data_IF_893770863663
#
_entry.id   IF_893770863663
#
_cell.length_a   1.000
_cell.length_b   1.000
_cell.length_c   1.000
_cell.angle_alpha   90.00
_cell.angle_beta   90.00
_cell.angle_gamma   90.00
#
_symmetry.space_group_name_H-M   'P 1'
#
loop_
_entity.id
_entity.type
_entity.pdbx_description
1 polymer ?
#
# COMPACT_ATOMS: atom_id res chain seq x y z
N UNK A 1 -1.38 -15.86 12.31
CA UNK A 1 -2.53 -14.40 12.41
C UNK A 1 -3.33 -14.99 12.77
N UNK A 2 -4.51 -14.25 14.06
CA UNK A 2 -5.58 -14.77 13.84
C UNK A 2 -6.46 -13.69 13.11
N UNK A 3 -7.51 -14.26 12.18
CA UNK A 3 -8.04 -13.74 11.53
C UNK A 3 -9.04 -12.69 11.99
N UNK A 4 -9.14 -11.64 12.26
CA UNK A 4 -10.29 -10.96 12.89
C UNK A 4 -11.50 -10.55 12.64
N UNK A 5 -12.21 -12.05 13.09
CA UNK A 5 -13.55 -12.30 12.12
C UNK A 5 -14.59 -11.10 13.21
N UNK A 6 -15.38 -10.85 12.69
CA UNK A 6 -16.11 -9.36 12.69
C UNK A 6 -17.26 -9.97 13.85
N UNK A 7 -17.80 -9.01 14.51
CA UNK A 7 -18.56 -8.68 15.88
C UNK A 7 -20.41 -9.61 15.03
N UNK A 8 -21.07 -10.51 15.58
CA UNK A 8 -22.54 -9.85 15.15
C UNK A 8 -22.98 -8.93 14.65
N UNK A 9 -23.16 -7.62 15.50
CA UNK A 9 -23.45 -6.58 15.36
C UNK A 9 -22.70 -5.77 14.12
N UNK A 10 -21.73 -6.05 14.09
CA UNK A 10 -20.82 -5.69 12.64
C UNK A 10 -21.21 -6.26 11.33
N UNK A 11 -21.48 -7.74 11.26
CA UNK A 11 -22.33 -8.51 10.46
C UNK A 11 -23.74 -8.04 10.00
N UNK A 12 -24.45 -7.75 11.30
CA UNK A 12 -25.71 -7.13 11.05
C UNK A 12 -25.74 -5.70 10.15
N UNK A 13 -24.94 -5.15 10.96
CA UNK A 13 -24.84 -3.67 10.25
C UNK A 13 -24.40 -3.53 8.45
N UNK A 14 -23.52 -4.54 7.98
CA UNK A 14 -22.85 -5.05 6.96
C UNK A 14 -24.11 -5.48 5.96
N UNK A 15 -24.77 -6.22 6.49
CA UNK A 15 -26.19 -7.16 5.81
C UNK A 15 -26.57 -5.92 5.75
N UNK A 16 -27.40 -5.12 6.63
CA UNK A 16 -28.22 -4.06 6.79
C UNK A 16 -27.73 -2.57 5.09
N UNK A 17 -26.65 -2.43 5.26
CA UNK A 17 -25.91 -1.90 4.48
C UNK A 17 -25.94 -2.15 2.56
N UNK A 18 -25.88 -3.67 3.17
CA UNK A 18 -25.77 -4.25 1.66
C UNK A 18 -27.30 -4.32 0.89
N UNK A 19 -28.05 -4.80 1.96
CA UNK A 19 -29.84 -5.33 1.48
C UNK A 19 -29.89 -3.13 0.78
N UNK A 20 -29.69 -2.53 1.58
CA UNK A 20 -30.27 -0.96 1.43
C UNK A 20 -29.63 -0.45 -0.28
N UNK A 21 -28.24 -1.01 -0.64
CA UNK A 21 -27.66 -0.45 -1.64
C UNK A 21 -27.99 -1.23 -2.43
N UNK A 22 -28.55 -2.95 -2.06
CA UNK A 22 -29.28 -3.68 -3.35
C UNK A 22 -30.17 -3.45 -3.75
N UNK A 23 -31.37 -2.90 -2.98
CA UNK A 23 -32.60 -2.75 -3.00
C UNK A 23 -32.91 -1.76 -3.02
N UNK A 24 -32.14 -0.48 -2.57
CA UNK A 24 -32.32 1.51 -2.48
C UNK A 24 -33.70 1.09 -0.96
N UNK A 25 -33.74 0.36 -0.74
CA UNK A 25 -34.69 0.48 1.12
C UNK A 25 -33.69 -0.22 2.28
N UNK A 26 -33.88 -0.06 3.09
CA UNK A 26 -33.83 -0.61 4.46
C UNK A 26 -34.73 -1.80 4.88
N UNK A 27 -34.04 -2.90 4.90
CA UNK A 27 -34.85 -4.15 5.71
C UNK A 27 -36.05 -3.75 6.59
N UNK A 28 -37.12 -4.49 6.57
CA UNK A 28 -38.42 -4.33 7.05
C UNK A 28 -38.37 -5.14 8.77
N UNK A 29 -37.40 -5.40 8.66
CA UNK A 29 -36.91 -6.40 9.96
C UNK A 29 -35.63 -5.76 10.44
N UNK A 30 -35.53 -5.17 11.68
CA UNK A 30 -34.25 -4.63 12.42
C UNK A 30 -33.16 -6.37 12.96
N UNK A 31 -32.26 -6.64 12.59
CA UNK A 31 -31.39 -7.73 12.66
C UNK A 31 -30.34 -7.61 14.22
N UNK A 32 -31.47 -8.30 14.78
CA UNK A 32 -31.50 -8.24 16.57
C UNK A 32 -30.57 -9.79 16.79
N UNK A 33 -31.25 -10.81 16.05
CA UNK A 33 -30.55 -12.32 16.82
C UNK A 33 -30.38 -12.88 15.21
N UNK A 34 -29.82 -13.76 15.35
CA UNK A 34 -29.17 -14.99 13.74
C UNK A 34 -30.68 -15.24 12.90
N UNK A 35 -31.46 -15.62 13.78
CA UNK A 35 -32.84 -15.64 12.76
C UNK A 35 -33.32 -14.72 12.14
N UNK A 36 -32.79 -13.58 12.59
CA UNK A 36 -33.33 -11.99 11.54
C UNK A 36 -32.52 -11.59 10.94
N UNK A 37 -31.24 -12.28 10.71
CA UNK A 37 -29.83 -12.02 9.76
C UNK A 37 -30.27 -13.18 8.65
N UNK A 38 -30.80 -14.31 9.14
CA UNK A 38 -31.00 -15.28 8.56
C UNK A 38 -32.25 -15.03 7.33
N UNK A 39 -33.12 -14.06 7.81
CA UNK A 39 -34.46 -14.31 7.18
C UNK A 39 -34.15 -12.78 6.29
N UNK A 40 -33.74 -11.76 7.00
CA UNK A 40 -33.11 -11.00 5.89
C UNK A 40 -32.12 -11.20 4.55
N UNK A 41 -31.46 -12.23 4.90
CA UNK A 41 -30.22 -12.69 3.97
C UNK A 41 -31.04 -13.69 2.76
N UNK A 42 -31.67 -14.40 3.18
CA UNK A 42 -33.12 -15.07 1.94
C UNK A 42 -33.73 -13.79 1.50
N UNK A 43 -34.14 -12.89 2.04
CA UNK A 43 -35.04 -12.51 1.54
C UNK A 43 -33.79 -11.61 0.22
N UNK A 44 -32.95 -10.60 0.66
CA UNK A 44 -31.72 -10.41 -0.24
C UNK A 44 -31.45 -11.28 -1.18
N UNK A 45 -31.44 -12.79 -0.84
CA UNK A 45 -30.98 -13.60 -2.17
C UNK A 45 -32.38 -14.10 -3.23
N UNK A 46 -33.40 -14.07 -2.89
CA UNK A 46 -35.18 -13.44 -3.71
C UNK A 46 -34.66 -12.48 -4.80
N UNK A 47 -33.91 -11.59 -4.42
CA UNK A 47 -34.11 -10.23 -5.09
C UNK A 47 -33.48 -10.91 -6.34
N UNK A 48 -32.60 -11.55 -6.33
CA UNK A 48 -31.06 -12.19 -7.49
C UNK A 48 -30.11 -12.00 -7.02
N UNK A 49 -29.43 -12.32 -7.27
CA UNK A 49 -28.05 -12.10 -7.03
C UNK A 49 -26.89 -10.98 -7.81
N UNK A 50 -27.27 -10.41 -9.03
CA UNK A 50 -26.65 -9.87 -9.56
C UNK A 50 -26.66 -8.14 -9.14
N UNK A 51 -27.41 -7.58 -8.12
CA UNK A 51 -27.81 -6.82 -7.85
C UNK A 51 -26.89 -6.64 -5.88
N UNK A 52 -26.76 -7.79 -5.39
CA UNK A 52 -25.97 -8.08 -4.57
C UNK A 52 -24.42 -7.96 -4.59
N UNK A 53 -23.78 -8.72 -5.86
CA UNK A 53 -22.35 -8.32 -6.22
C UNK A 53 -22.40 -7.61 -6.67
N UNK A 54 -22.53 -6.16 -7.09
CA UNK A 54 -22.59 -4.75 -7.09
C UNK A 54 -22.84 -4.40 -6.21
N UNK A 55 -24.00 -4.07 -5.04
CA UNK A 55 -23.69 -3.59 -4.14
C UNK A 55 -22.38 -4.51 -3.02
N UNK A 56 -22.14 -5.82 -3.26
CA UNK A 56 -20.96 -6.03 -2.21
C UNK A 56 -19.84 -5.36 -2.66
N UNK A 57 -19.21 -4.91 -3.81
CA UNK A 57 -18.44 -4.02 -4.34
C UNK A 57 -18.15 -2.89 -3.53
N UNK A 58 -18.82 -2.55 -4.27
CA UNK A 58 -19.58 -0.91 -3.19
C UNK A 58 -19.18 -0.66 -1.58
N UNK A 59 -19.72 -1.79 -0.62
CA UNK A 59 -19.63 -1.94 0.45
C UNK A 59 -18.44 -2.22 0.93
N UNK A 60 -17.87 -3.46 -0.18
CA UNK A 60 -16.31 -3.53 0.40
C UNK A 60 -15.44 -2.47 0.21
N UNK A 61 -15.38 -1.69 -0.94
CA UNK A 61 -14.65 -0.40 -1.38
C UNK A 61 -14.64 0.24 -0.36
N UNK A 62 -16.31 1.21 0.20
CA UNK A 62 -15.67 1.74 1.47
C UNK A 62 -14.91 1.61 2.61
N UNK A 63 -15.35 0.05 2.82
CA UNK A 63 -14.79 -0.43 4.11
C UNK A 63 -12.74 -1.19 4.01
N UNK A 64 -12.54 -1.66 3.00
CA UNK A 64 -10.93 -1.61 2.61
C UNK A 64 -10.14 -0.23 3.09
N UNK A 65 -10.86 1.19 2.84
CA UNK A 65 -10.15 2.15 3.09
C UNK A 65 -10.28 2.34 4.45
N UNK A 66 -11.08 1.61 5.71
CA UNK A 66 -11.12 2.05 6.73
C UNK A 66 -9.98 1.10 7.85
N UNK A 67 -9.85 -0.82 7.09
CA UNK A 67 -9.42 -1.65 7.84
C UNK A 67 -8.03 -1.74 6.68
N UNK A 68 -7.08 -0.71 6.29
CA UNK A 68 -5.59 -0.91 6.28
C UNK A 68 -4.94 -0.85 6.86
N UNK A 69 -4.76 -2.40 7.72
CA UNK A 69 -3.62 -2.60 8.20
C UNK A 69 -2.46 -2.84 6.89
N UNK A 70 -1.12 -2.24 6.66
CA UNK A 70 -0.19 -2.85 6.41
C UNK A 70 0.57 -3.08 7.15
N UNK A 71 1.18 -4.31 7.24
CA UNK A 71 2.66 -5.05 7.66
C UNK A 71 3.64 -4.98 6.18
N UNK A 72 3.76 -3.89 5.74
CA UNK A 72 5.20 -4.03 4.90
C UNK A 72 6.63 -4.51 5.51
N UNK A 73 6.92 -5.40 4.93
CA UNK A 73 8.42 -5.95 5.11
C UNK A 73 9.59 -5.23 4.98
N UNK A 74 9.36 -3.96 4.17
CA UNK A 74 9.93 -2.73 3.82
C UNK A 74 9.81 -1.56 3.80
N UNK A 75 8.79 -1.43 4.92
CA UNK A 75 7.96 -0.39 5.45
C UNK A 75 9.18 0.54 5.76
N UNK A 76 10.52 0.14 6.50
CA UNK A 76 11.84 1.67 6.52
C UNK A 76 12.13 1.55 4.96
N UNK A 77 11.67 1.02 4.00
CA UNK A 77 12.28 1.70 2.85
C UNK A 77 11.44 2.89 2.15
N UNK A 78 10.39 2.78 2.66
CA UNK A 78 8.80 3.16 1.38
C UNK A 78 8.38 4.73 2.43
N UNK A 79 8.51 5.47 1.80
CA UNK A 79 7.72 6.93 1.82
C UNK A 79 6.31 6.53 2.27
N UNK A 80 5.63 7.94 3.50
CA UNK A 80 4.71 7.62 3.61
C UNK A 80 4.21 8.61 2.09
N UNK A 81 2.78 7.66 1.79
CA UNK A 81 1.55 7.83 1.02
C UNK A 81 1.50 9.25 0.89
N UNK A 82 1.60 10.13 -0.16
CA UNK A 82 1.37 11.57 -0.47
C UNK A 82 -0.08 12.11 -0.90
N UNK A 83 -1.02 12.33 -0.03
CA UNK A 83 -1.93 12.70 -0.90
C UNK A 83 -2.36 13.64 -1.82
N UNK A 84 -1.33 14.88 -1.58
CA UNK A 84 -1.98 15.88 -2.46
C UNK A 84 -0.24 16.12 -3.19
N UNK A 85 -0.25 16.49 -4.50
CA UNK A 85 0.89 16.85 -5.27
C UNK A 85 1.54 16.08 -6.23
N UNK A 86 1.73 16.04 -7.15
CA UNK A 86 2.36 14.90 -8.39
C UNK A 86 3.63 14.78 -8.11
N UNK A 87 4.54 15.56 -7.40
CA UNK A 87 6.10 15.44 -7.43
C UNK A 87 6.43 15.74 -6.08
N UNK A 88 7.05 14.83 -5.42
CA UNK A 88 8.25 14.79 -4.04
C UNK A 88 9.53 15.07 -4.35
N UNK A 89 9.78 16.02 -4.10
CA UNK A 89 11.24 16.17 -3.54
C UNK A 89 12.15 16.11 -2.96
N UNK A 90 13.52 15.49 -3.28
CA UNK A 90 14.17 15.01 -2.19
C UNK A 90 15.49 16.27 -2.35
N UNK A 91 16.14 16.63 -1.69
CA UNK A 91 17.37 17.62 -1.78
C UNK A 91 18.54 17.20 -1.04
N UNK A 92 19.64 16.86 -1.36
CA UNK A 92 20.11 16.54 -0.56
C UNK A 92 21.37 17.74 -0.64
N UNK A 93 22.33 17.67 0.35
CA UNK A 93 23.10 18.91 0.10
C UNK A 93 24.92 17.50 0.52
N UNK A 94 25.38 17.83 -1.09
CA UNK A 94 26.76 16.88 -0.70
C UNK A 94 27.78 17.98 0.01
N UNK A 95 28.73 17.33 1.00
CA UNK A 95 29.10 18.09 1.75
C UNK A 95 30.64 18.29 0.57
N UNK A 96 31.19 19.55 1.12
CA UNK A 96 32.60 19.76 0.11
C UNK A 96 33.69 18.69 1.57
N UNK A 97 34.44 18.60 0.95
CA UNK A 97 35.78 18.34 1.54
C UNK A 97 36.31 19.21 2.47
N UNK A 98 36.48 18.82 3.81
CA UNK A 98 36.74 19.81 4.65
C UNK A 98 38.69 20.07 3.97
N UNK A 99 38.34 21.57 4.09
CA UNK A 99 39.92 22.10 3.68
C UNK A 99 40.50 22.13 4.88
N UNK A 100 41.46 21.53 4.81
CA UNK A 100 42.34 21.51 5.51
C UNK A 100 43.31 22.38 6.30
N UNK A 101 42.95 23.50 5.59
CA UNK A 101 43.17 24.77 6.02
C UNK A 101 42.56 25.83 5.52
N UNK A 102 42.11 27.29 6.31
CA UNK A 102 41.20 27.99 5.46
C UNK A 102 42.34 29.06 4.59
N UNK A 103 42.67 28.65 3.40
CA UNK A 103 43.35 30.04 2.45
C UNK A 103 43.52 31.39 2.67
N UNK A 104 42.57 31.83 3.78
CA UNK A 104 42.37 33.36 4.29
C UNK A 104 43.39 33.31 5.25
N UNK A 105 43.71 32.41 6.13
CA UNK A 105 44.47 32.69 7.10
C UNK A 105 46.26 31.94 6.54
N UNK A 106 46.15 30.48 5.25
CA UNK A 106 47.69 30.71 4.82
C UNK A 106 48.23 31.50 3.67
N UNK A 107 48.39 32.87 4.32
CA UNK A 107 49.51 34.07 3.47
C UNK A 107 50.40 33.74 2.85
N UNK A 108 50.34 33.23 1.88
CA UNK A 108 51.76 33.06 1.11
C UNK A 108 52.20 34.84 0.43
N UNK A 109 53.33 34.56 0.76
CA UNK A 109 54.03 36.12 0.17
C UNK A 109 53.88 36.15 -0.84
N UNK A 110 53.95 37.22 -1.84
CA UNK A 110 53.47 37.69 -2.98
C UNK A 110 52.17 36.66 -3.79
N UNK A 111 50.83 36.65 -2.84
CA UNK A 111 49.56 36.30 -3.26
C UNK A 111 48.35 37.25 -2.78
N UNK A 112 47.83 37.36 -3.60
CA UNK A 112 46.23 38.23 -3.24
C UNK A 112 45.54 36.69 -3.14
N UNK A 113 44.62 37.02 -1.49
CA UNK A 113 43.71 35.78 -0.97
C UNK A 113 42.48 37.14 -1.43
N UNK A 114 41.47 36.26 -1.94
CA UNK A 114 39.93 37.09 -2.25
C UNK A 114 39.23 36.73 -1.15
N UNK A 115 38.92 37.83 0.09
CA UNK A 115 38.55 37.44 1.02
C UNK A 115 37.17 37.23 1.25
N UNK A 116 36.72 37.33 0.16
CA UNK A 116 34.58 38.00 -0.18
C UNK A 116 34.78 36.08 -1.49
N UNK A 117 35.25 34.99 -1.15
CA UNK A 117 34.94 34.26 -1.97
C UNK A 117 34.25 33.01 -0.96
N UNK A 118 32.79 32.90 -1.56
CA UNK A 118 32.40 32.04 -0.80
C UNK A 118 31.81 30.50 -1.75
N UNK A 119 32.15 29.93 -0.66
CA UNK A 119 32.41 28.42 -1.17
C UNK A 119 31.01 27.84 -1.10
N UNK A 120 30.54 27.48 -2.25
CA UNK A 120 29.03 27.05 -2.24
C UNK A 120 28.53 25.72 -2.16
N UNK A 121 28.09 25.31 -1.20
CA UNK A 121 27.62 23.95 -1.21
C UNK A 121 26.83 23.40 -2.46
N UNK A 122 27.77 21.78 -2.82
CA UNK A 122 26.95 21.17 -4.09
C UNK A 122 25.50 20.54 -3.74
N UNK A 123 24.43 20.66 -4.18
CA UNK A 123 22.79 20.09 -3.90
C UNK A 123 22.88 19.74 -4.80
N UNK A 124 22.50 18.14 -4.26
CA UNK A 124 21.75 17.49 -5.48
C UNK A 124 20.59 17.68 -5.05
N UNK A 125 19.28 17.39 -6.20
CA UNK A 125 18.22 17.89 -6.29
C UNK A 125 17.34 16.19 -6.86
N UNK A 126 16.84 15.45 -6.28
CA UNK A 126 15.96 14.27 -6.28
C UNK A 126 14.38 14.85 -6.73
N UNK A 127 13.72 14.32 -8.29
CA UNK A 127 12.47 14.47 -8.51
C UNK A 127 11.94 12.89 -8.54
N UNK A 128 10.98 12.47 -7.92
CA UNK A 128 10.29 11.40 -7.76
C UNK A 128 9.00 12.15 -8.10
N UNK A 129 8.50 11.45 -9.53
CA UNK A 129 7.00 12.23 -10.09
C UNK A 129 6.58 10.07 -10.68
N UNK A 130 5.32 10.37 -10.85
CA UNK A 130 4.23 9.01 -11.27
C UNK A 130 3.84 8.43 -10.57
N UNK A 131 2.69 8.05 -10.80
CA UNK A 131 1.92 7.24 -9.93
C UNK A 131 1.51 6.05 -10.90
N UNK A 132 1.50 4.61 -10.01
CA UNK A 132 1.25 3.09 -10.90
C UNK A 132 -0.14 3.40 -10.43
N UNK A 133 -1.09 2.76 -11.14
CA UNK A 133 -2.77 2.46 -10.58
C UNK A 133 -2.58 1.05 -11.18
N UNK A 134 -2.81 -0.17 -9.72
CA UNK A 134 -3.25 -1.15 -9.62
C UNK A 134 -5.02 -1.57 -9.93
N UNK A 135 -5.47 -2.25 -10.40
CA UNK A 135 -6.68 -2.45 -10.43
C UNK A 135 -6.72 -3.80 -10.27
N UNK A 136 -7.01 -4.89 -9.13
CA UNK A 136 -7.77 -5.83 -8.69
C UNK A 136 -8.91 -6.20 -8.84
N UNK A 137 -9.54 -8.00 -9.37
CA UNK A 137 -10.54 -8.18 -9.71
C UNK A 137 -11.09 -9.32 -8.79
N UNK A 138 -12.20 -9.73 -8.33
CA UNK A 138 -12.35 -10.46 -7.05
C UNK A 138 -13.87 -11.27 -7.95
N UNK A 139 -13.33 -12.57 -8.22
CA UNK A 139 -14.75 -13.73 -8.30
C UNK A 139 -15.41 -13.97 -7.23
N UNK A 140 -17.03 -13.72 -7.08
CA UNK A 140 -17.48 -14.29 -6.46
C UNK A 140 -18.43 -14.82 -7.10
N UNK A 141 -18.75 -16.75 -6.35
CA UNK A 141 -19.76 -17.40 -6.93
C UNK A 141 -20.65 -17.53 -6.25
N UNK A 142 -21.83 -17.31 -6.59
CA UNK A 142 -23.52 -17.49 -6.47
C UNK A 142 -23.40 -18.54 -4.97
N UNK A 143 -22.69 -19.68 -5.39
CA UNK A 143 -23.00 -20.71 -4.37
C UNK A 143 -22.18 -20.15 -2.84
N UNK A 144 -21.49 -19.43 -2.99
CA UNK A 144 -20.31 -18.70 -1.88
C UNK A 144 -21.20 -18.13 -1.31
N UNK A 145 -22.05 -16.77 -2.03
CA UNK A 145 -22.60 -15.44 -1.50
C UNK A 145 -24.22 -16.18 -0.82
N UNK A 146 -24.52 -17.59 -1.10
CA UNK A 146 -25.73 -18.12 -0.31
C UNK A 146 -25.38 -18.76 0.57
N UNK A 147 -24.56 -19.54 0.50
CA UNK A 147 -24.00 -20.02 1.93
C UNK A 147 -23.44 -18.91 2.89
N UNK A 148 -22.83 -17.75 2.83
CA UNK A 148 -22.34 -16.98 3.48
C UNK A 148 -23.72 -16.21 4.00
N UNK A 149 -25.24 -15.92 3.39
CA UNK A 149 -25.96 -14.68 3.71
C UNK A 149 -26.97 -15.95 4.39
N UNK A 150 -27.10 -17.32 4.73
CA UNK A 150 -27.23 -18.05 5.90
C UNK A 150 -26.93 -17.99 7.36
N UNK A 151 -25.86 -17.12 7.18
CA UNK A 151 -25.01 -17.61 8.72
C UNK A 151 -24.44 -16.48 8.81
N UNK A 152 -24.37 -15.57 10.03
CA UNK A 152 -23.52 -14.18 10.36
C UNK A 152 -22.14 -14.21 10.36
N UNK A 153 -22.32 -15.44 10.90
CA UNK A 153 -20.22 -16.57 11.54
C UNK A 153 -19.71 -16.66 9.85
N UNK A 154 -20.49 -17.27 8.96
CA UNK A 154 -20.23 -17.53 7.90
C UNK A 154 -20.07 -16.25 6.89
N UNK A 155 -21.09 -15.42 6.61
CA UNK A 155 -20.82 -14.08 6.06
C UNK A 155 -19.62 -13.24 6.86
N UNK A 156 -19.57 -13.22 8.22
CA UNK A 156 -18.05 -12.30 8.42
C UNK A 156 -17.09 -12.85 7.81
N UNK A 157 -16.81 -14.61 7.75
CA UNK A 157 -15.45 -15.36 7.64
C UNK A 157 -15.24 -15.19 5.93
N UNK A 158 -16.76 -14.94 5.14
CA UNK A 158 -16.70 -14.87 3.89
C UNK A 158 -15.80 -13.37 3.39
N UNK A 159 -16.72 -12.06 4.25
CA UNK A 159 -15.98 -10.82 4.19
C UNK A 159 -14.31 -10.92 4.12
N UNK A 160 -14.00 -11.45 5.69
CA UNK A 160 -12.82 -11.26 6.13
C UNK A 160 -11.99 -12.20 5.14
N UNK A 161 -12.19 -13.27 4.13
CA UNK A 161 -11.25 -13.91 3.42
C UNK A 161 -11.40 -12.97 2.02
N UNK A 162 -12.31 -12.54 1.23
CA UNK A 162 -11.98 -11.51 0.50
C UNK A 162 -11.27 -10.54 0.86
N UNK A 163 -11.48 -9.61 2.05
CA UNK A 163 -9.90 -8.67 2.46
C UNK A 163 -8.91 -8.68 2.53
N UNK A 164 -9.12 -9.87 3.04
CA UNK A 164 -7.15 -10.78 3.34
C UNK A 164 -7.13 -11.32 2.20
N UNK A 165 -7.35 -11.70 1.05
CA UNK A 165 -7.17 -11.81 -0.61
C UNK A 165 -6.87 -10.60 -0.83
N UNK A 166 -7.37 -9.57 -0.70
CA UNK A 166 -7.23 -8.43 -1.70
C UNK A 166 -5.78 -7.62 -1.39
N UNK A 167 -5.96 -7.58 0.24
CA UNK A 167 -4.50 -7.30 1.12
C UNK A 167 -3.47 -7.96 0.92
N UNK A 168 -3.28 -9.30 0.77
CA UNK A 168 -2.16 -10.37 0.01
C UNK A 168 -1.69 -9.60 -1.06
N UNK A 169 -2.56 -9.84 -2.34
CA UNK A 169 -2.27 -9.21 -3.16
C UNK A 169 -2.01 -7.90 -3.28
N UNK A 170 -2.08 -6.71 -2.83
CA UNK A 170 -1.38 -5.63 -2.90
C UNK A 170 -0.01 -5.89 -2.70
N UNK A 171 0.15 -6.35 -1.24
CA UNK A 171 1.18 -6.78 -0.75
C UNK A 171 1.90 -7.16 -1.83
N UNK A 172 1.73 -8.46 -2.04
CA UNK A 172 2.83 -9.50 -3.69
C UNK A 172 3.05 -7.74 -4.05
N UNK A 173 2.03 -7.17 -4.91
CA UNK A 173 2.41 -6.47 -6.09
C UNK A 173 3.45 -5.59 -5.37
N UNK A 174 3.64 -4.51 -3.73
CA UNK A 174 3.81 -4.15 -3.41
C UNK A 174 5.37 -4.08 -3.78
N UNK A 175 5.52 -5.31 -2.51
CA UNK A 175 6.73 -6.13 -2.45
C UNK A 175 7.63 -6.39 -4.10
N UNK A 176 6.51 -7.44 -4.80
CA UNK A 176 7.62 -7.20 -6.47
C UNK A 176 8.33 -5.98 -6.99
N UNK A 177 7.55 -4.71 -6.39
CA UNK A 177 7.77 -3.23 -7.07
C UNK A 177 9.27 -2.71 -6.07
N UNK A 178 8.97 -2.84 -5.12
CA UNK A 178 10.21 -2.98 -3.94
C UNK A 178 11.60 -3.25 -4.24
N UNK A 179 11.15 -4.71 -4.63
CA UNK A 179 12.26 -5.77 -5.07
C UNK A 179 12.82 -5.50 -6.44
N UNK A 180 12.02 -4.76 -7.63
CA UNK A 180 12.29 -4.50 -9.10
C UNK A 180 12.94 -3.10 -8.62
N UNK A 181 12.77 -1.85 -7.98
CA UNK A 181 13.70 -1.00 -7.47
C UNK A 181 14.80 -1.42 -6.91
N UNK A 182 15.36 -2.61 -5.91
CA UNK A 182 16.52 -2.77 -5.48
C UNK A 182 17.13 -3.22 -6.67
N UNK A 183 16.57 -4.36 -7.29
CA UNK A 183 17.70 -5.12 -8.75
C UNK A 183 18.10 -3.89 -9.79
N UNK A 184 17.17 -2.78 -10.14
CA UNK A 184 17.65 -1.69 -10.61
C UNK A 184 18.36 -0.88 -9.97
N UNK A 185 18.77 -0.22 -8.88
CA UNK A 185 19.22 0.03 -7.95
C UNK A 185 20.68 -0.54 -8.72
N UNK A 186 21.27 -2.03 -7.85
CA UNK A 186 22.25 -2.72 -7.68
C UNK A 186 22.51 -2.56 -9.25
N UNK A 187 21.84 -2.82 -10.09
CA UNK A 187 22.43 -2.92 -11.49
C UNK A 187 22.58 -1.81 -12.28
N UNK A 188 22.25 -0.66 -11.84
CA UNK A 188 22.62 0.46 -12.49
C UNK A 188 23.93 1.12 -11.69
N UNK A 189 23.90 0.16 -10.46
CA UNK A 189 25.32 0.49 -9.63
C UNK A 189 26.63 -0.16 -10.24
N UNK A 190 25.95 -1.27 -10.70
CA UNK A 190 26.97 -2.15 -11.42
C UNK A 190 27.45 -1.86 -12.57
N UNK A 191 26.98 -1.60 -13.43
CA UNK A 191 26.92 -0.73 -15.24
C UNK A 191 27.62 0.36 -14.72
N UNK A 192 27.27 1.60 -13.63
CA UNK A 192 28.58 2.50 -13.44
C UNK A 192 29.66 2.55 -13.00
N UNK A 193 30.11 1.63 -11.90
CA UNK A 193 30.93 1.53 -11.27
C UNK A 193 31.77 -0.14 -10.83
N UNK A 194 31.36 -1.06 -12.17
CA UNK A 194 31.83 -2.44 -12.12
C UNK A 194 33.52 -2.57 -11.46
N UNK A 195 34.35 -1.74 -11.52
CA UNK A 195 35.51 -1.45 -10.84
C UNK A 195 35.44 -1.93 -9.26
N UNK A 196 34.19 -1.54 -8.49
CA UNK A 196 34.19 -1.74 -7.15
C UNK A 196 33.00 -2.49 -6.84
N UNK A 197 32.68 -3.53 -7.77
CA UNK A 197 31.93 -4.53 -7.45
C UNK A 197 32.63 -5.89 -7.94
N UNK A 198 32.33 -6.67 -6.11
CA UNK A 198 32.91 -7.89 -5.96
C UNK A 198 32.30 -9.55 -6.33
N UNK A 199 32.40 -9.95 -7.09
CA UNK A 199 32.06 -11.14 -7.73
C UNK A 199 32.15 -12.22 -6.05
N UNK A 200 31.13 -12.21 -5.48
CA UNK A 200 31.61 -12.84 -4.18
C UNK A 200 31.21 -14.76 -4.02
N UNK A 201 30.89 -15.14 -5.41
CA UNK A 201 30.95 -16.44 -5.77
C UNK A 201 32.27 -16.73 -6.54
N UNK A 202 32.76 -15.95 -7.27
CA UNK A 202 34.41 -16.17 -7.56
C UNK A 202 35.02 -15.90 -7.40
N UNK A 203 35.10 -14.93 -5.90
CA UNK A 203 35.95 -14.78 -4.82
C UNK A 203 36.04 -16.06 -3.47
N UNK A 204 35.13 -16.56 -3.67
CA UNK A 204 35.04 -17.91 -2.95
C UNK A 204 36.03 -19.36 -3.55
N UNK A 205 35.74 -19.03 -5.12
CA UNK A 205 36.21 -20.65 -5.68
C UNK A 205 37.86 -20.04 -6.02
N UNK A 206 38.32 -18.86 -6.08
CA UNK A 206 39.75 -18.37 -6.38
C UNK A 206 40.39 -18.65 -4.45
#
# INVERSE_FOLDING_TARGET
MSVNTMTFEQSAAYLTALYKEATGQFPSIQIANTADFTTVGTTLLQGGVDPIIGALGQVLDRTIFSMRVYNKKFEEITADEIRFGAITRKINFLDNDLDAQDDRLSLTDGQSVDPYVVKKPKVYCMNYYGAEVHQDSITIFRDQLDSALKDANEFSRFLAGVMTNIDNKHKQVEEADIRGAIINFITAKYAHDSANAINVLQAYYD
#
